data_IF_523642532377
#
_entry.id   IF_523642532377
#
_cell.length_a   1.000
_cell.length_b   1.000
_cell.length_c   1.000
_cell.angle_alpha   90.00
_cell.angle_beta   90.00
_cell.angle_gamma   90.00
#
_symmetry.space_group_name_H-M   'P 1'
#
loop_
_entity.id
_entity.type
_entity.pdbx_description
1 polymer ?
#
# COMPACT_ATOMS: atom_id res chain seq x y z
N UNK A 1 19.98 0.89 -8.66
CA UNK A 1 19.00 0.06 -9.17
C UNK A 1 17.65 1.22 -9.37
N UNK A 2 17.19 1.67 -10.58
CA UNK A 2 15.87 1.81 -10.59
C UNK A 2 15.00 0.93 -10.28
N UNK A 3 14.11 0.47 -9.37
CA UNK A 3 13.00 -0.76 -9.77
C UNK A 3 12.07 0.70 -10.19
N UNK A 4 11.21 0.06 -11.71
CA UNK A 4 10.10 0.40 -12.12
C UNK A 4 9.15 0.02 -11.84
N UNK A 5 8.16 0.00 -10.98
CA UNK A 5 6.78 -0.64 -10.87
C UNK A 5 5.63 -0.24 -11.31
N UNK A 6 5.38 -1.34 -12.71
CA UNK A 6 4.21 -0.58 -13.56
C UNK A 6 2.75 -0.72 -12.63
N UNK A 7 1.85 0.07 -12.87
CA UNK A 7 0.80 0.24 -11.92
C UNK A 7 0.02 0.29 -13.02
N UNK A 8 -0.23 -0.02 -13.89
CA UNK A 8 -1.71 0.39 -14.98
C UNK A 8 -2.58 -0.99 -15.01
N UNK A 9 -3.96 -0.12 -15.18
CA UNK A 9 -4.87 -0.20 -16.30
C UNK A 9 -5.64 0.50 -16.35
N UNK A 10 -5.54 0.75 -17.52
CA UNK A 10 -6.27 2.39 -17.89
C UNK A 10 -7.73 1.90 -18.58
N UNK A 11 -8.78 2.71 -17.61
CA UNK A 11 -10.20 2.36 -17.21
C UNK A 11 -11.01 2.35 -18.67
N UNK A 12 -10.65 0.92 -19.47
CA UNK A 12 -11.44 1.10 -21.01
C UNK A 12 -12.00 -0.17 -20.75
N UNK A 13 -11.14 -1.29 -19.80
CA UNK A 13 -11.66 -2.58 -20.61
C UNK A 13 -13.00 -3.23 -19.80
N UNK A 14 -13.48 -3.82 -20.67
CA UNK A 14 -15.20 -4.45 -20.21
C UNK A 14 -14.44 -5.93 -18.98
N UNK A 15 -13.62 -5.72 -18.55
CA UNK A 15 -12.84 -6.94 -18.13
C UNK A 15 -12.77 -5.88 -16.07
N UNK A 16 -12.73 -6.40 -14.96
CA UNK A 16 -12.28 -6.09 -14.12
C UNK A 16 -10.99 -6.02 -14.15
N UNK A 17 -10.21 -4.86 -13.47
CA UNK A 17 -9.29 -4.17 -13.69
C UNK A 17 -8.00 -5.37 -13.37
N UNK A 18 -7.21 -6.05 -14.31
CA UNK A 18 -6.22 -7.00 -13.34
C UNK A 18 -6.30 -6.44 -12.29
N UNK A 19 -5.77 -7.33 -11.49
CA UNK A 19 -5.30 -7.26 -9.95
C UNK A 19 -3.60 -6.81 -9.87
N UNK A 20 -3.35 -6.15 -9.17
CA UNK A 20 -2.34 -5.25 -9.11
C UNK A 20 -1.73 -6.50 -8.80
N UNK A 21 0.31 -6.04 -9.12
CA UNK A 21 1.12 -7.14 -9.36
C UNK A 21 1.59 -7.32 -7.54
N UNK A 22 1.76 -8.50 -7.27
CA UNK A 22 2.57 -8.80 -5.77
C UNK A 22 3.87 -8.49 -5.90
N UNK A 23 4.37 -7.69 -5.14
CA UNK A 23 5.67 -7.34 -4.49
C UNK A 23 5.65 -8.14 -3.43
N UNK A 24 7.08 -8.94 -3.61
CA UNK A 24 7.29 -9.33 -2.68
C UNK A 24 8.69 -8.77 -1.57
N UNK A 25 8.20 -8.76 -0.65
CA UNK A 25 9.51 -7.73 0.23
C UNK A 25 9.98 -8.36 1.47
N UNK A 26 11.21 -8.49 1.47
CA UNK A 26 12.21 -9.17 2.26
C UNK A 26 11.23 -9.25 3.73
N UNK A 27 12.29 -9.86 4.29
CA UNK A 27 11.61 -10.08 6.34
C UNK A 27 12.59 -8.76 6.36
N UNK A 28 12.23 -7.53 7.39
CA UNK A 28 13.13 -6.60 8.26
C UNK A 28 13.79 -7.45 8.79
N UNK A 29 15.04 -6.63 9.54
CA UNK A 29 15.95 -7.29 10.55
C UNK A 29 15.01 -7.27 12.00
N UNK A 30 14.90 -8.27 12.92
CA UNK A 30 14.51 -8.37 14.26
C UNK A 30 14.51 -7.46 14.98
N UNK A 31 13.60 -6.42 15.02
CA UNK A 31 13.84 -5.22 15.94
C UNK A 31 14.00 -3.74 15.49
N UNK A 32 13.75 -4.21 13.87
CA UNK A 32 13.81 -3.12 13.22
C UNK A 32 13.00 -2.33 12.28
N UNK A 33 12.78 -1.36 11.86
CA UNK A 33 11.88 -1.07 10.71
C UNK A 33 12.65 -1.41 9.62
N UNK A 34 11.77 -1.98 8.35
CA UNK A 34 12.38 -1.84 6.61
C UNK A 34 11.71 -0.36 6.71
N UNK A 35 11.96 0.03 5.29
CA UNK A 35 10.90 1.38 4.86
C UNK A 35 11.48 1.17 3.24
N UNK A 36 10.16 1.25 2.44
CA UNK A 36 9.86 1.22 1.08
C UNK A 36 9.26 2.40 0.50
N UNK A 37 9.98 3.37 0.01
CA UNK A 37 9.32 4.54 -0.72
C UNK A 37 8.06 4.09 -1.85
N UNK A 38 7.14 4.47 -1.77
CA UNK A 38 6.20 4.58 -2.48
C UNK A 38 5.79 5.91 -3.56
N UNK A 39 5.27 5.57 -4.79
CA UNK A 39 5.15 6.32 -6.02
C UNK A 39 4.22 7.50 -5.35
N UNK A 40 3.85 8.62 -5.04
CA UNK A 40 3.08 9.26 -4.16
C UNK A 40 2.62 9.94 -5.26
N UNK A 41 3.15 10.76 -6.68
CA UNK A 41 1.68 10.80 -7.30
C UNK A 41 1.93 9.89 -8.27
N UNK A 42 1.77 8.73 -8.51
CA UNK A 42 1.02 7.62 -9.14
C UNK A 42 -0.30 7.23 -8.11
N UNK A 43 0.14 7.20 -7.03
CA UNK A 43 -0.53 6.53 -6.35
C UNK A 43 -2.01 8.37 -6.51
N UNK A 44 -1.95 9.22 -6.03
CA UNK A 44 -2.72 10.50 -6.11
C UNK A 44 -3.71 10.18 -7.43
N UNK A 45 -3.00 9.80 -8.30
CA UNK A 45 -3.50 9.90 -9.96
C UNK A 45 -4.36 8.91 -9.87
N UNK A 46 -4.26 7.56 -9.37
CA UNK A 46 -5.30 6.14 -9.01
C UNK A 46 -6.20 6.64 -7.91
N UNK A 47 -6.30 7.89 -7.54
CA UNK A 47 -7.23 7.75 -6.33
C UNK A 47 -8.49 8.79 -7.17
N UNK A 48 -9.11 7.82 -7.99
CA UNK A 48 -10.20 8.45 -9.33
C UNK A 48 -11.56 8.55 -8.41
N UNK A 49 -11.95 7.18 -7.40
CA UNK A 49 -13.10 7.07 -6.79
C UNK A 49 -13.58 7.43 -5.42
N UNK A 50 -14.56 7.59 -5.14
CA UNK A 50 -15.20 7.57 -3.85
C UNK A 50 -14.89 5.60 -2.97
N UNK A 51 -15.27 4.88 -4.04
CA UNK A 51 -14.79 3.63 -3.62
C UNK A 51 -13.40 3.39 -3.14
N UNK A 52 -13.15 2.47 -2.71
CA UNK A 52 -11.25 1.95 -2.28
C UNK A 52 -11.00 0.95 -3.85
N UNK A 53 -10.11 1.79 -3.82
CA UNK A 53 -9.69 0.93 -5.11
C UNK A 53 -8.29 0.21 -4.52
N UNK A 54 -8.14 -0.97 -4.85
CA UNK A 54 -6.44 -1.71 -4.34
C UNK A 54 -5.44 -1.39 -5.38
N UNK A 55 -4.26 -0.56 -5.13
CA UNK A 55 -3.37 -0.60 -6.29
C UNK A 55 -1.90 -0.87 -6.17
N UNK A 56 -1.71 -1.52 -4.54
CA UNK A 56 -0.50 -2.00 -4.88
C UNK A 56 -0.85 -2.87 -3.81
N UNK A 57 -0.27 -4.38 -4.16
CA UNK A 57 0.08 -5.14 -2.73
C UNK A 57 1.22 -6.23 -2.77
N UNK A 58 1.45 -6.20 -1.61
CA UNK A 58 3.04 -6.80 -0.62
C UNK A 58 2.46 -7.87 -0.58
N UNK A 59 3.23 -8.63 -0.29
CA UNK A 59 3.31 -10.18 0.81
C UNK A 59 4.80 -9.82 1.21
N UNK A 60 4.54 -9.77 2.48
CA UNK A 60 5.83 -10.21 3.69
C UNK A 60 5.58 -11.57 4.03
N UNK A 61 6.39 -12.43 4.07
CA UNK A 61 6.54 -13.77 4.50
C UNK A 61 4.76 -14.26 4.23
N UNK A 62 3.99 -14.61 5.27
CA UNK A 62 2.75 -15.19 4.96
C UNK A 62 1.60 -14.26 5.00
N UNK A 63 2.24 -12.83 5.23
CA UNK A 63 0.90 -12.01 5.47
C UNK A 63 0.51 -10.70 4.19
N UNK A 64 -0.61 -10.82 4.05
CA UNK A 64 -0.38 -10.08 2.50
C UNK A 64 -1.33 -8.88 3.10
N UNK A 65 -0.15 -7.51 2.26
CA UNK A 65 -0.72 -5.86 2.46
C UNK A 65 -1.31 -5.26 1.54
N UNK A 66 -1.99 -4.70 1.41
CA UNK A 66 -2.65 -3.95 0.18
C UNK A 66 -2.64 -2.72 0.37
N UNK A 67 -2.40 -1.47 -0.57
CA UNK A 67 -2.68 -0.27 -0.12
C UNK A 67 -3.62 -0.33 -1.25
N UNK A 68 -4.70 0.92 -0.45
CA UNK A 68 -6.14 1.20 -0.84
C UNK A 68 -5.48 2.90 -1.49
N UNK A 69 -6.27 3.58 -2.17
CA UNK A 69 -6.82 4.44 -2.71
C UNK A 69 -7.99 4.54 -2.87
N UNK A 70 -8.51 6.36 -2.48
CA UNK A 70 -9.80 6.35 -3.15
C UNK A 70 -9.83 8.04 -2.90
N UNK A 71 -10.77 9.05 -3.32
CA UNK A 71 -10.73 10.50 -3.38
C UNK A 71 -12.14 10.78 -2.78
N UNK A 72 -11.68 11.48 -1.59
CA UNK A 72 -13.51 11.75 -1.06
C UNK A 72 -12.93 13.40 -0.62
N UNK A 73 -14.22 13.74 -1.16
CA UNK A 73 -14.20 15.54 -1.06
C UNK A 73 -13.27 16.11 -1.66
N UNK A 74 -12.97 15.83 -3.57
CA UNK A 74 -11.63 16.07 -3.97
C UNK A 74 -10.50 15.99 -3.63
N UNK A 75 -9.91 15.69 -1.97
CA UNK A 75 -8.76 15.00 -2.00
C UNK A 75 -8.56 13.88 -2.12
N UNK A 76 -7.31 13.11 -2.34
CA UNK A 76 -6.72 11.98 -2.79
C UNK A 76 -6.45 11.44 -1.19
N UNK A 77 -6.92 10.43 -0.81
CA UNK A 77 -6.46 9.45 0.09
C UNK A 77 -5.70 7.98 0.20
N UNK A 78 -4.95 7.55 1.03
CA UNK A 78 -4.54 6.39 0.96
C UNK A 78 -4.53 5.00 2.54
N UNK A 79 -4.77 4.45 2.32
CA UNK A 79 -4.90 3.70 3.57
C UNK A 79 -4.13 2.33 3.02
N UNK A 80 -3.71 1.52 4.19
CA UNK A 80 -3.42 -0.12 4.45
C UNK A 80 -4.72 -0.95 4.59
N UNK A 81 -4.57 -2.05 3.80
CA UNK A 81 -5.26 -3.63 4.35
C UNK A 81 -4.22 -4.34 4.67
N UNK A 82 -4.03 -4.97 5.50
CA UNK A 82 -3.30 -5.84 6.27
C UNK A 82 -4.26 -7.21 6.15
N UNK A 83 -3.71 -8.85 5.97
CA UNK A 83 -4.03 -9.67 6.13
C UNK A 83 -2.90 -10.65 6.78
N UNK A 84 -3.17 -10.99 7.82
CA UNK A 84 -2.23 -11.89 8.14
C UNK A 84 -2.13 -13.49 7.94
N UNK A 85 -1.46 -14.46 8.05
CA UNK A 85 -1.23 -15.83 8.19
C UNK A 85 -2.65 -16.56 8.59
N UNK A 86 -3.01 -16.08 9.93
CA UNK A 86 -4.32 -16.65 10.45
C UNK A 86 -5.55 -16.08 10.00
N UNK A 87 -5.31 -15.04 9.03
CA UNK A 87 -6.33 -14.39 7.95
C UNK A 87 -7.12 -13.29 9.25
N UNK A 88 -6.71 -12.90 9.73
CA UNK A 88 -7.29 -11.97 10.44
C UNK A 88 -6.74 -10.01 9.79
N UNK A 89 -7.49 -9.63 9.88
CA UNK A 89 -7.81 -8.32 9.16
C UNK A 89 -7.73 -7.28 9.89
N UNK A 90 -5.88 -6.47 9.44
CA UNK A 90 -6.18 -4.62 9.97
C UNK A 90 -6.28 -3.71 8.42
N UNK A 91 -6.97 -2.93 9.36
CA UNK A 91 -7.24 -1.82 8.75
C UNK A 91 -6.59 -0.45 8.88
N UNK A 92 -5.82 0.99 8.31
CA UNK A 92 -5.63 1.51 8.78
C UNK A 92 -6.79 2.85 8.60
N UNK A 93 -6.53 3.98 9.48
CA UNK A 93 -7.01 4.96 8.72
C UNK A 93 -6.51 5.45 7.66
N UNK A 94 -7.56 6.32 7.11
CA UNK A 94 -7.11 6.99 5.91
C UNK A 94 -6.20 8.26 6.17
N UNK A 95 -5.17 8.24 5.55
CA UNK A 95 -4.21 9.49 5.05
C UNK A 95 -4.61 10.21 4.16
N UNK A 96 -4.23 11.69 3.90
CA UNK A 96 -4.35 12.40 2.73
C UNK A 96 -2.96 12.68 2.41
N UNK A 97 -2.99 12.38 1.24
CA UNK A 97 -2.07 12.54 0.11
C UNK A 97 -1.41 13.57 -0.80
N UNK A 98 -2.49 15.06 -0.74
CA UNK A 98 -2.00 15.94 -1.36
C UNK A 98 -1.23 16.79 -0.53
N UNK A 99 -1.83 17.09 1.14
CA UNK A 99 -0.88 17.26 2.16
C UNK A 99 1.01 16.52 2.44
N UNK A 100 1.27 15.21 1.72
CA UNK A 100 2.12 14.45 1.82
C UNK A 100 3.12 15.18 0.70
N UNK A 101 4.48 15.33 0.79
CA UNK A 101 5.72 14.88 0.39
C UNK A 101 6.29 14.14 -0.43
N UNK A 102 6.32 12.71 0.30
CA UNK A 102 6.60 11.56 0.38
C UNK A 102 5.57 10.44 1.47
N UNK A 103 5.66 9.21 0.27
CA UNK A 103 4.67 8.03 0.98
C UNK A 103 5.68 7.10 1.55
N UNK A 104 5.97 6.31 2.66
CA UNK A 104 6.61 4.76 2.50
C UNK A 104 5.57 4.04 3.42
N UNK A 105 6.04 2.31 2.67
CA UNK A 105 5.61 1.49 3.43
C UNK A 105 6.54 1.60 4.59
N UNK A 106 6.33 1.28 5.78
CA UNK A 106 7.21 0.71 6.67
C UNK A 106 6.29 -0.84 7.61
N UNK A 107 7.70 -1.78 7.26
CA UNK A 107 6.86 -2.49 8.11
C UNK A 107 8.38 -3.41 8.93
N UNK A 108 7.90 -4.20 10.08
CA UNK A 108 8.94 -4.46 11.42
C UNK A 108 8.26 -5.98 11.18
N UNK A 109 9.25 -7.19 11.24
CA UNK A 109 9.42 -8.38 11.89
C UNK A 109 9.90 -8.19 12.99
N UNK A 110 8.57 -8.65 13.97
CA UNK A 110 9.17 -8.60 15.34
C UNK A 110 9.48 -10.42 15.57
N UNK A 111 10.34 -10.73 16.20
CA UNK A 111 10.09 -12.42 16.45
C UNK A 111 9.04 -12.96 17.11
N UNK A 112 8.20 -13.79 17.15
CA UNK A 112 7.36 -14.05 17.55
C UNK A 112 5.65 -13.12 16.99
N UNK A 113 5.76 -12.10 16.57
CA UNK A 113 4.58 -11.18 16.68
C UNK A 113 4.07 -11.25 15.17
N UNK A 114 3.31 -10.56 14.64
CA UNK A 114 2.51 -10.44 12.74
C UNK A 114 3.34 -9.44 12.39
N UNK A 115 4.05 -9.41 11.57
CA UNK A 115 3.97 -8.58 10.94
C UNK A 115 3.84 -7.43 10.68
N UNK A 116 3.70 -6.02 11.54
CA UNK A 116 2.92 -5.00 11.31
C UNK A 116 3.46 -4.26 10.48
N UNK A 117 2.69 -3.76 9.43
CA UNK A 117 2.98 -2.62 8.33
C UNK A 117 2.21 -1.53 8.79
N UNK A 118 2.63 -0.26 8.52
CA UNK A 118 2.17 1.26 8.26
C UNK A 118 2.44 1.69 6.90
N UNK A 119 1.41 2.68 6.65
CA UNK A 119 1.98 3.92 5.77
C UNK A 119 2.30 5.19 6.84
N UNK A 120 3.45 5.49 5.95
CA UNK A 120 3.73 7.25 6.64
C UNK A 120 4.20 8.03 5.73
N UNK A 121 2.96 8.81 6.16
CA UNK A 121 3.21 10.03 5.04
C UNK A 121 4.07 11.32 5.62
N UNK A 122 5.01 11.75 4.82
CA UNK A 122 6.25 12.28 4.73
C UNK A 122 5.97 13.95 4.67
N UNK A 123 5.72 14.79 5.75
CA UNK A 123 4.98 16.38 5.53
C UNK A 123 6.39 17.14 4.93
#
# INVERSE_FOLDING_TARGET
MTTVILLFANGFEDAPPPAPEMIKLGVSRNGAWSGLALPLDELRGLAVSVHPTEVIRFQVEDSLIVVQTRSFGGVAQARLVQIDAPGRWTVSAWSDLDQARGLSLDWSAQAAEVPMARLRPVR
#
